data_IF_359684639994
#
_entry.id   IF_359684639994
#
_cell.length_a   1.000
_cell.length_b   1.000
_cell.length_c   1.000
_cell.angle_alpha   90.00
_cell.angle_beta   90.00
_cell.angle_gamma   90.00
#
_symmetry.space_group_name_H-M   'P 1'
#
loop_
_entity.id
_entity.type
_entity.pdbx_description
1 polymer ?
#
# COMPACT_ATOMS: atom_id res chain seq x y z
N UNK A 1 3.74 -10.55 16.24
CA UNK A 1 5.29 -9.51 16.09
C UNK A 1 5.68 -9.93 14.93
N UNK A 2 5.05 -9.25 13.35
CA UNK A 2 6.53 -10.01 12.30
C UNK A 2 7.71 -8.98 12.45
N UNK A 3 8.74 -9.52 12.84
CA UNK A 3 10.09 -9.27 12.19
C UNK A 3 10.65 -8.59 11.10
N UNK A 4 10.46 -7.22 10.77
CA UNK A 4 11.30 -7.23 9.52
C UNK A 4 12.52 -6.80 9.62
N UNK A 5 13.57 -8.32 9.33
CA UNK A 5 15.40 -8.15 9.55
C UNK A 5 15.65 -7.32 8.35
N UNK A 6 16.04 -5.20 8.45
CA UNK A 6 16.98 -4.33 8.01
C UNK A 6 18.65 -4.80 7.69
N UNK A 7 19.37 -6.42 8.68
CA UNK A 7 20.18 -6.18 7.73
C UNK A 7 20.58 -7.25 6.93
N UNK A 8 20.40 -6.62 5.57
CA UNK A 8 20.71 -6.55 4.31
C UNK A 8 19.91 -5.31 3.76
N UNK A 9 20.98 -4.71 3.10
CA UNK A 9 21.27 -3.46 2.32
C UNK A 9 20.79 -3.30 0.93
N UNK A 10 19.76 -4.66 0.24
CA UNK A 10 19.28 -4.95 -0.66
C UNK A 10 18.67 -5.66 -1.27
N UNK A 11 17.43 -6.35 -0.39
CA UNK A 11 16.34 -7.15 -0.85
C UNK A 11 15.00 -6.61 -0.62
N UNK A 12 14.89 -5.66 -1.92
CA UNK A 12 13.57 -5.57 -2.47
C UNK A 12 12.53 -6.29 -1.98
N UNK A 13 12.67 -5.50 -1.13
CA UNK A 13 10.49 -5.44 -0.65
C UNK A 13 10.03 -4.79 -1.13
N UNK A 14 8.81 -6.04 -1.72
CA UNK A 14 7.56 -5.00 -2.35
C UNK A 14 6.06 -5.31 -2.14
N UNK A 15 5.31 -4.83 -2.02
CA UNK A 15 4.20 -4.28 -1.67
C UNK A 15 3.03 -4.61 -2.16
N UNK A 16 1.96 -5.50 -2.07
CA UNK A 16 0.68 -5.14 -3.33
C UNK A 16 -0.53 -4.70 -2.70
N UNK A 17 -1.35 -4.25 -3.14
CA UNK A 17 -2.69 -4.31 -2.61
C UNK A 17 -3.48 -5.24 -2.78
N UNK A 18 -3.81 -5.92 -1.79
CA UNK A 18 -4.54 -7.20 -1.52
C UNK A 18 -5.78 -6.64 -2.00
N UNK A 19 -6.27 -7.46 -3.30
CA UNK A 19 -7.62 -7.35 -4.04
C UNK A 19 -8.86 -8.00 -3.53
N UNK A 20 -8.26 -9.25 -2.96
CA UNK A 20 -9.48 -9.66 -2.13
C UNK A 20 -10.17 -9.01 -0.62
N UNK A 21 -9.43 -8.17 -0.27
CA UNK A 21 -9.81 -7.11 0.69
C UNK A 21 -10.65 -6.14 0.18
N UNK A 22 -11.93 -6.59 -0.87
CA UNK A 22 -12.89 -6.16 -1.57
C UNK A 22 -12.28 -4.27 -2.24
N UNK A 23 -11.11 -4.09 -1.95
CA UNK A 23 -10.34 -2.81 -2.91
C UNK A 23 -10.43 -2.71 -4.50
N UNK A 24 -10.94 -3.45 -5.04
CA UNK A 24 -11.64 -3.75 -6.60
C UNK A 24 -12.06 -2.16 -6.73
N UNK A 25 -11.20 -1.61 -7.74
CA UNK A 25 -12.41 -0.78 -8.73
C UNK A 25 -13.59 -1.55 -9.14
N UNK A 26 -14.93 -0.49 -8.35
CA UNK A 26 -16.30 -0.77 -9.21
C UNK A 26 -16.65 0.04 -9.94
N UNK A 27 -16.38 1.18 -10.33
CA UNK A 27 -16.07 1.78 -11.56
C UNK A 27 -15.14 2.69 -11.83
N UNK A 28 -15.32 3.19 -13.17
CA UNK A 28 -14.05 3.97 -13.90
C UNK A 28 -14.91 5.30 -14.57
N UNK A 29 -13.67 6.38 -14.32
CA UNK A 29 -14.94 7.31 -14.75
C UNK A 29 -13.77 8.52 -15.42
N UNK A 30 -13.97 8.88 -16.75
CA UNK A 30 -12.99 9.94 -17.39
C UNK A 30 -13.29 10.69 -17.38
N UNK A 31 -13.28 11.86 -16.55
CA UNK A 31 -13.52 13.43 -16.87
C UNK A 31 -12.51 14.85 -17.00
N UNK A 32 -13.24 15.48 -17.40
CA UNK A 32 -11.86 16.62 -18.30
C UNK A 32 -11.03 16.89 -17.43
N UNK A 33 -10.84 16.57 -16.22
CA UNK A 33 -9.40 16.85 -15.19
C UNK A 33 -8.82 15.65 -14.88
N UNK A 34 -9.12 14.49 -15.23
CA UNK A 34 -8.50 13.04 -14.92
C UNK A 34 -9.86 11.78 -14.82
N UNK A 35 -8.79 11.05 -14.63
CA UNK A 35 -9.24 9.38 -14.41
C UNK A 35 -9.49 9.65 -12.37
N UNK A 36 -10.55 8.69 -12.35
CA UNK A 36 -11.30 8.51 -11.10
C UNK A 36 -11.66 7.26 -11.13
N UNK A 37 -11.26 6.43 -9.99
CA UNK A 37 -11.76 5.09 -9.25
C UNK A 37 -12.92 5.47 -8.11
N UNK A 38 -13.97 4.60 -8.31
CA UNK A 38 -15.18 4.23 -7.51
C UNK A 38 -14.34 3.07 -6.52
N UNK A 39 -14.68 3.16 -5.27
CA UNK A 39 -14.35 1.60 -4.52
C UNK A 39 -15.54 1.27 -3.74
N UNK A 40 -15.96 0.00 -3.51
CA UNK A 40 -17.43 -0.15 -2.78
C UNK A 40 -17.09 -0.34 -1.54
N UNK A 41 -15.39 -0.33 -0.69
CA UNK A 41 -15.10 -0.50 0.28
C UNK A 41 -13.70 0.51 0.54
N UNK A 42 -13.80 1.61 1.19
CA UNK A 42 -12.87 2.58 1.52
C UNK A 42 -11.93 1.90 2.91
N UNK A 43 -10.72 1.89 2.76
CA UNK A 43 -9.63 1.57 4.41
C UNK A 43 -9.85 3.08 4.83
N UNK A 44 -10.65 4.05 4.47
CA UNK A 44 -11.08 5.11 5.50
C UNK A 44 -11.73 5.37 6.70
N UNK A 45 -12.61 4.52 6.22
CA UNK A 45 -13.55 3.64 7.49
C UNK A 45 -13.23 2.54 8.43
N UNK A 46 -12.05 2.30 7.66
CA UNK A 46 -11.26 0.92 8.85
C UNK A 46 -10.92 1.62 10.52
N UNK A 47 -11.72 1.29 11.30
CA UNK A 47 -10.83 2.19 12.52
C UNK A 47 -9.76 1.18 13.21
N UNK A 48 -9.63 -0.56 12.92
CA UNK A 48 -8.55 -1.48 12.98
C UNK A 48 -7.43 -0.42 12.74
N UNK A 49 -7.30 0.42 11.80
CA UNK A 49 -5.79 0.82 11.24
C UNK A 49 -5.87 2.66 11.40
N UNK A 50 -4.46 3.01 11.56
CA UNK A 50 -3.95 4.27 11.88
C UNK A 50 -4.28 5.15 10.57
N UNK A 51 -4.54 6.39 10.89
CA UNK A 51 -4.70 7.19 9.64
C UNK A 51 -3.88 7.70 8.84
N UNK A 52 -2.70 7.66 9.39
CA UNK A 52 -1.56 7.29 8.63
C UNK A 52 -1.77 6.27 7.70
N UNK A 53 -1.59 5.09 8.55
CA UNK A 53 -1.95 3.96 7.29
C UNK A 53 -3.13 3.78 6.50
N UNK A 54 -4.20 4.76 7.14
CA UNK A 54 -5.62 4.89 5.69
C UNK A 54 -4.47 6.01 4.63
N UNK A 55 -3.95 7.11 4.87
CA UNK A 55 -3.69 7.55 3.59
C UNK A 55 -2.55 7.20 2.85
N UNK A 56 -1.73 6.30 3.62
CA UNK A 56 -0.97 5.69 2.83
C UNK A 56 -1.69 4.51 2.00
N UNK A 57 -2.41 3.58 2.48
CA UNK A 57 -3.17 2.70 1.49
C UNK A 57 -4.34 3.73 -0.15
N UNK A 58 -4.38 4.68 0.83
CA UNK A 58 -5.00 6.17 -0.19
C UNK A 58 -3.82 6.23 -1.22
N UNK A 59 -2.85 6.07 -1.06
CA UNK A 59 -1.68 6.36 -2.08
C UNK A 59 -1.16 5.70 -2.51
N UNK A 60 -1.25 4.20 -2.54
CA UNK A 60 -1.35 2.93 -2.87
C UNK A 60 -2.58 2.90 -4.48
N UNK A 61 -4.06 2.96 -4.08
CA UNK A 61 -4.76 3.14 -4.58
C UNK A 61 -5.31 4.16 -6.18
N UNK A 62 -4.77 5.32 -5.38
CA UNK A 62 -4.12 6.26 -6.25
C UNK A 62 -3.14 6.39 -7.56
N UNK A 63 -2.67 4.80 -7.42
CA UNK A 63 -1.44 5.49 -8.21
C UNK A 63 -1.86 4.08 -9.49
N UNK A 64 -1.44 4.70 -11.12
CA UNK A 64 -2.10 3.70 -11.93
C UNK A 64 -1.00 2.91 -12.49
N UNK A 65 -1.91 1.30 -12.33
CA UNK A 65 -1.23 0.39 -12.84
C UNK A 65 0.31 0.08 -12.47
N UNK A 66 0.95 -0.43 -10.93
CA UNK A 66 1.63 -1.19 -10.64
C UNK A 66 1.28 -2.14 -9.58
N UNK A 67 1.45 -3.44 -9.80
CA UNK A 67 0.45 -4.28 -8.84
C UNK A 67 1.62 -4.39 -7.75
N UNK A 68 2.99 -3.88 -7.90
CA UNK A 68 4.21 -4.14 -7.05
C UNK A 68 4.36 -3.17 -6.54
N UNK A 69 4.92 -2.64 -5.53
CA UNK A 69 5.53 -1.46 -5.05
C UNK A 69 6.94 -1.71 -4.21
N UNK A 70 8.26 -0.77 -4.67
CA UNK A 70 9.31 -1.39 -4.08
C UNK A 70 9.14 -0.39 -2.22
N UNK A 71 9.52 -1.01 -1.61
CA UNK A 71 9.35 -0.24 -0.59
C UNK A 71 10.29 1.37 -0.50
N UNK A 72 11.36 1.39 -1.54
CA UNK A 72 12.12 2.89 -1.43
C UNK A 72 10.97 3.53 -3.03
N UNK A 73 10.29 3.13 -3.60
CA UNK A 73 9.21 4.37 -4.28
C UNK A 73 8.52 4.45 -2.60
N UNK A 74 7.99 3.80 -2.25
CA UNK A 74 6.95 4.16 -1.16
C UNK A 74 7.79 5.13 0.01
N UNK A 75 9.04 4.95 0.25
CA UNK A 75 9.55 6.05 1.14
C UNK A 75 10.00 7.61 0.39
N UNK A 76 9.84 7.33 -1.05
CA UNK A 76 9.84 8.84 -1.94
C UNK A 76 7.97 9.35 -1.80
N UNK A 77 7.08 8.73 -1.64
CA UNK A 77 5.93 9.07 -1.57
C UNK A 77 5.70 9.86 -0.38
N UNK A 78 6.60 9.43 0.53
CA UNK A 78 5.52 9.94 1.70
C UNK A 78 6.96 11.07 2.26
N UNK A 79 6.14 12.28 2.97
CA UNK A 79 6.86 12.94 3.95
C UNK A 79 6.90 12.91 5.44
N UNK A 80 6.95 11.56 5.76
CA UNK A 80 7.08 11.02 7.09
C UNK A 80 8.66 10.03 6.58
N UNK A 81 8.93 9.92 8.57
CA UNK A 81 10.17 9.55 8.56
C UNK A 81 10.11 8.20 8.02
N UNK A 82 11.24 7.18 7.53
CA UNK A 82 11.06 6.03 6.98
C UNK A 82 10.85 4.67 8.43
N UNK A 83 10.33 5.33 9.79
CA UNK A 83 10.22 4.33 11.04
C UNK A 83 8.48 4.88 11.15
N UNK A 84 7.95 5.85 10.82
CA UNK A 84 6.76 6.10 10.43
C UNK A 84 5.96 5.06 9.32
N UNK A 85 6.65 5.97 7.93
CA UNK A 85 6.23 4.31 6.87
C UNK A 85 6.19 3.00 7.05
N UNK A 86 7.41 3.06 7.82
CA UNK A 86 7.71 1.47 8.24
C UNK A 86 6.19 0.60 8.84
N UNK A 87 5.98 1.58 10.08
CA UNK A 87 5.08 1.22 11.15
C UNK A 87 3.56 1.39 10.35
N UNK A 88 3.27 1.89 9.47
CA UNK A 88 1.68 1.60 8.18
C UNK A 88 1.96 0.84 8.01
N UNK A 89 3.19 0.89 7.38
CA UNK A 89 2.87 -0.73 6.36
C UNK A 89 2.64 -2.17 7.03
N UNK A 90 3.60 -2.50 8.47
CA UNK A 90 3.35 -3.17 9.51
C UNK A 90 1.54 -3.66 9.55
N UNK A 91 1.18 -2.14 10.14
CA UNK A 91 -0.35 -2.15 10.17
C UNK A 91 -1.06 -2.69 9.22
N UNK A 92 -0.94 -2.11 7.46
CA UNK A 92 -1.03 -2.82 6.35
C UNK A 92 -1.40 -4.02 6.07
N UNK A 93 -0.66 -4.80 6.14
CA UNK A 93 0.13 -6.39 6.18
C UNK A 93 -0.65 -6.57 7.22
N UNK A 94 -0.83 -6.49 8.88
CA UNK A 94 -1.36 -7.00 9.57
C UNK A 94 -3.53 -7.35 9.19
N UNK A 95 -3.85 -5.58 8.85
CA UNK A 95 -5.03 -5.90 8.57
C UNK A 95 -5.46 -6.60 7.35
N UNK A 96 -4.50 -6.85 6.58
CA UNK A 96 -4.49 -7.81 5.27
C UNK A 96 -4.78 -6.82 4.18
N UNK A 97 -4.82 -5.67 4.24
CA UNK A 97 -4.67 -4.35 2.65
C UNK A 97 -3.47 -4.40 1.82
N UNK A 98 -2.27 -5.08 2.58
CA UNK A 98 -1.23 -5.37 1.82
C UNK A 98 -0.92 -6.94 2.05
N UNK A 99 0.05 -6.97 0.59
CA UNK A 99 0.63 -8.54 0.70
C UNK A 99 2.39 -8.08 0.55
N UNK A 100 2.82 -8.98 1.51
CA UNK A 100 4.62 -9.12 1.05
C UNK A 100 4.48 -9.52 0.12
N UNK A 101 5.18 -9.23 -1.26
CA UNK A 101 5.57 -9.96 -2.51
C UNK A 101 7.18 -10.14 -2.29
N UNK A 102 7.59 -11.14 -2.35
CA UNK A 102 8.91 -11.84 -2.24
C UNK A 102 9.67 -12.18 -4.01
N UNK A 103 10.12 -11.53 -4.82
CA UNK A 103 10.96 -11.85 -5.58
C UNK A 103 12.02 -12.71 -5.43
N UNK A 104 11.40 -14.16 -5.81
CA UNK A 104 12.53 -14.97 -5.68
C UNK A 104 13.20 -15.16 -7.26
N UNK A 105 14.49 -14.65 -7.51
CA UNK A 105 14.93 -15.17 -8.27
C UNK A 105 15.64 -16.78 -8.37
N UNK A 106 14.88 -17.38 -9.95
CA UNK A 106 15.85 -18.94 -9.36
C UNK A 106 16.87 -18.09 -10.59
#
# INVERSE_FOLDING_TARGET
MITINYSLQSINFFFRVNKNKGLRPTKFYHEKDGDFFDFDRTPLYDSSISWGAQGLIGTFLSKPAYNIYSIHDIFLWSADDRGTVVSYLIELLESGYLEDFRIYNN
#
